data_IF_773663852691
#
_entry.id   IF_773663852691
#
_cell.length_a   1.000
_cell.length_b   1.000
_cell.length_c   1.000
_cell.angle_alpha   90.00
_cell.angle_beta   90.00
_cell.angle_gamma   90.00
#
_symmetry.space_group_name_H-M   'P 1'
#
loop_
_entity.id
_entity.type
_entity.pdbx_description
1 polymer ?
#
# COMPACT_ATOMS: atom_id res chain seq x y z
N UNK A 1 14.40 23.91 -7.04
CA UNK A 1 14.71 23.20 -6.19
C UNK A 1 13.33 22.54 -6.02
N UNK A 2 12.70 21.96 -7.35
CA UNK A 2 11.42 21.74 -7.14
C UNK A 2 11.35 20.26 -6.29
N UNK A 3 10.38 20.65 -5.23
CA UNK A 3 10.29 19.35 -4.33
C UNK A 3 9.82 17.70 -5.29
N UNK A 4 10.79 16.98 -4.95
CA UNK A 4 10.49 15.49 -5.29
C UNK A 4 9.47 14.79 -5.23
N UNK A 5 8.96 14.81 -6.01
CA UNK A 5 7.47 14.18 -5.75
C UNK A 5 7.20 12.92 -5.64
N UNK A 6 8.26 12.22 -5.05
CA UNK A 6 8.36 11.06 -3.94
C UNK A 6 8.22 10.74 -2.63
N UNK A 7 7.37 11.97 -1.73
CA UNK A 7 6.97 11.85 -0.71
C UNK A 7 5.71 10.73 -0.49
N UNK A 8 6.04 9.44 -1.87
CA UNK A 8 5.44 8.56 -2.02
C UNK A 8 5.19 7.29 -1.24
N UNK A 9 4.44 6.32 -1.78
CA UNK A 9 4.55 4.76 -1.21
C UNK A 9 5.79 4.13 -1.88
N UNK A 10 6.50 3.28 -1.09
CA UNK A 10 8.01 3.12 -1.73
C UNK A 10 7.61 1.34 -1.37
N UNK A 11 8.44 0.73 -2.02
CA UNK A 11 9.08 -0.69 -1.79
C UNK A 11 9.14 -0.72 -0.20
N UNK A 12 9.04 -2.06 0.57
CA UNK A 12 9.10 -1.94 2.03
C UNK A 12 8.59 -0.96 3.15
N UNK A 13 7.48 -0.29 2.61
CA UNK A 13 6.91 0.69 3.67
C UNK A 13 5.94 -0.53 4.30
N UNK A 14 5.67 -0.23 5.42
CA UNK A 14 4.72 -1.03 6.35
C UNK A 14 3.41 -0.66 6.04
N UNK A 15 2.46 -0.58 5.57
CA UNK A 15 1.16 -0.85 5.23
C UNK A 15 -0.72 -1.17 6.22
N UNK A 16 -1.88 -0.34 6.20
CA UNK A 16 -2.70 -1.18 6.77
C UNK A 16 -3.65 -1.02 5.74
N UNK A 17 -4.81 -1.39 5.95
CA UNK A 17 -6.21 -0.87 4.94
C UNK A 17 -6.46 0.66 5.46
N UNK A 18 -6.88 1.34 4.12
CA UNK A 18 -7.45 2.46 4.32
C UNK A 18 -9.01 3.31 3.79
N UNK A 19 -9.10 4.39 4.00
CA UNK A 19 -10.62 4.97 3.75
C UNK A 19 -11.28 4.18 2.77
N UNK A 20 -10.73 4.14 1.28
CA UNK A 20 -11.49 3.50 0.35
C UNK A 20 -11.45 1.78 0.13
N UNK A 21 -10.75 1.32 1.37
CA UNK A 21 -10.77 0.03 1.64
C UNK A 21 -12.27 -1.09 1.24
N UNK A 22 -11.96 -1.61 0.53
CA UNK A 22 -13.21 -2.46 -0.13
C UNK A 22 -13.15 -4.07 -0.42
N UNK A 23 -11.98 -4.72 -0.07
CA UNK A 23 -11.60 -5.78 -0.63
C UNK A 23 -11.57 -7.37 0.80
N UNK A 24 -12.76 -6.97 1.68
CA UNK A 24 -13.33 -7.92 2.43
C UNK A 24 -11.89 -7.62 3.56
N UNK A 25 -11.95 -8.92 3.91
CA UNK A 25 -10.56 -9.41 4.91
C UNK A 25 -8.92 -10.08 4.23
N UNK A 26 -8.97 -9.72 3.07
CA UNK A 26 -7.87 -9.92 2.17
C UNK A 26 -6.11 -9.21 3.24
N UNK A 27 -6.31 -8.25 3.74
CA UNK A 27 -5.35 -8.06 5.01
C UNK A 27 -5.61 -9.08 6.49
N UNK A 28 -6.02 -9.96 6.48
CA UNK A 28 -6.54 -10.61 7.65
C UNK A 28 -7.52 -9.77 8.70
N UNK A 29 -8.03 -9.26 8.53
CA UNK A 29 -8.87 -8.49 9.28
C UNK A 29 -8.72 -6.66 9.91
N UNK A 30 -9.33 -6.26 10.31
CA UNK A 30 -8.99 -4.96 10.85
C UNK A 30 -7.90 -4.85 11.88
N UNK A 31 -6.74 -3.76 11.10
CA UNK A 31 -5.46 -3.81 11.84
C UNK A 31 -4.58 -4.76 11.07
N UNK A 32 -5.01 -5.48 9.93
CA UNK A 32 -3.82 -6.39 9.25
C UNK A 32 -2.90 -5.29 8.98
N UNK A 33 -1.84 -5.67 8.91
CA UNK A 33 -0.34 -5.06 8.51
C UNK A 33 0.42 -5.73 6.98
N UNK A 34 0.87 -4.96 6.07
CA UNK A 34 1.06 -5.60 5.05
C UNK A 34 2.73 -4.75 4.67
N UNK A 35 3.42 -5.72 3.88
CA UNK A 35 4.78 -4.64 3.36
C UNK A 35 4.30 -4.20 1.71
N UNK A 36 4.72 -3.54 1.35
CA UNK A 36 4.48 -2.98 -0.07
C UNK A 36 5.49 -3.68 -0.83
N UNK A 37 5.80 -4.86 -2.10
CA UNK A 37 6.49 -5.53 -2.37
C UNK A 37 6.86 -5.24 -3.66
N UNK A 38 5.66 -4.09 -4.73
CA UNK A 38 5.97 -3.91 -6.21
C UNK A 38 5.31 -2.24 -6.23
N UNK A 39 5.45 -1.88 -7.13
CA UNK A 39 5.17 -0.05 -7.53
C UNK A 39 4.35 -0.74 -8.69
N UNK A 40 3.29 -0.03 -9.09
CA UNK A 40 2.85 -0.25 -10.02
C UNK A 40 3.33 1.15 -11.21
N UNK A 41 3.47 0.40 -12.09
CA UNK A 41 3.75 1.02 -13.34
C UNK A 41 2.88 1.35 -14.74
N UNK A 42 2.93 2.24 -15.19
CA UNK A 42 2.01 2.40 -16.96
C UNK A 42 2.81 1.88 -17.70
N UNK A 43 1.50 1.34 -18.58
CA UNK A 43 1.07 0.14 -18.84
C UNK A 43 0.89 -0.84 -19.10
N UNK A 44 1.42 -1.31 -17.38
CA UNK A 44 0.86 -2.72 -16.81
C UNK A 44 -0.50 -3.05 -16.45
N UNK A 45 -0.74 -4.28 -17.04
CA UNK A 45 -1.83 -5.13 -17.28
C UNK A 45 -2.34 -5.35 -15.99
N UNK A 46 -1.26 -5.76 -15.27
CA UNK A 46 -1.86 -6.08 -14.08
C UNK A 46 -1.15 -5.70 -12.55
N UNK A 47 -0.53 -4.54 -12.80
CA UNK A 47 -0.04 -3.58 -11.76
C UNK A 47 -0.13 -1.92 -12.59
N UNK A 48 -1.17 -1.71 -12.62
CA UNK A 48 -0.93 -0.33 -13.62
C UNK A 48 -0.27 0.51 -12.53
N UNK A 49 -0.32 1.80 -12.99
CA UNK A 49 0.15 2.81 -11.99
C UNK A 49 -0.94 3.04 -11.20
N UNK A 50 -0.22 3.80 -10.68
CA UNK A 50 -1.12 4.19 -8.53
C UNK A 50 -1.63 2.95 -8.14
N UNK A 51 -0.97 1.78 -8.40
CA UNK A 51 -1.37 0.69 -8.07
C UNK A 51 -0.07 0.28 -6.74
N UNK A 52 -0.28 -0.74 -5.76
CA UNK A 52 0.72 -1.50 -5.35
C UNK A 52 0.73 -2.71 -5.23
N UNK A 53 1.29 -3.54 -5.04
CA UNK A 53 1.45 -4.95 -4.61
C UNK A 53 2.16 -4.86 -3.24
N UNK A 54 0.81 -5.39 -2.42
CA UNK A 54 1.33 -5.98 -1.02
C UNK A 54 1.33 -7.12 -0.53
N UNK A 55 2.54 -7.29 0.09
CA UNK A 55 2.55 -8.88 1.24
C UNK A 55 1.86 -8.77 2.57
N UNK A 56 0.53 -9.59 2.94
CA UNK A 56 -0.07 -8.98 3.99
C UNK A 56 0.95 -9.93 4.85
N UNK A 57 0.67 -9.89 6.38
CA UNK A 57 1.77 -11.05 7.12
C UNK A 57 1.09 -12.03 7.40
N UNK A 58 -0.14 -12.37 6.71
CA UNK A 58 -0.90 -13.11 7.39
C UNK A 58 -1.44 -13.97 6.00
N UNK A 59 -0.32 -13.29 5.13
CA UNK A 59 0.02 -14.44 3.43
C UNK A 59 -0.58 -14.16 2.39
N UNK A 60 -1.59 -13.26 2.05
CA UNK A 60 -1.80 -12.75 1.54
C UNK A 60 -1.19 -12.16 0.36
N UNK A 61 -0.98 -12.12 -0.72
CA UNK A 61 -0.36 -10.89 -1.59
C UNK A 61 -1.32 -10.57 -2.46
N UNK A 62 -1.72 -9.34 -3.12
CA UNK A 62 -2.43 -8.82 -4.07
C UNK A 62 -1.99 -7.49 -4.24
N UNK A 63 -3.01 -6.94 -5.59
CA UNK A 63 -2.44 -5.69 -6.07
C UNK A 63 -3.93 -4.40 -5.49
N UNK A 64 -3.45 -3.38 -5.12
CA UNK A 64 -4.33 -2.44 -4.59
C UNK A 64 -3.74 -0.98 -4.46
N UNK A 65 -5.36 0.15 -4.97
CA UNK A 65 -5.00 1.41 -4.88
C UNK A 65 -4.35 2.45 -4.65
N UNK A 66 -3.55 3.26 -4.88
CA UNK A 66 -2.64 4.45 -3.96
C UNK A 66 -3.13 5.11 -4.52
N UNK A 67 -3.98 6.10 -4.99
CA UNK A 67 -4.32 6.53 -5.93
C UNK A 67 -4.82 6.77 -7.38
N UNK A 68 -4.97 5.17 -7.97
CA UNK A 68 -5.90 4.52 -9.03
C UNK A 68 -6.89 4.82 -8.48
N UNK A 69 -7.63 5.77 -9.82
CA UNK A 69 -8.99 6.06 -10.09
C UNK A 69 -9.30 6.84 -8.50
N UNK A 70 -8.40 7.79 -7.72
CA UNK A 70 -8.45 8.59 -7.35
C UNK A 70 -8.92 7.64 -5.70
N UNK A 71 -8.38 6.62 -5.70
CA UNK A 71 -8.54 5.93 -4.36
C UNK A 71 -7.77 5.29 -3.79
N UNK A 72 -7.75 5.54 -2.43
CA UNK A 72 -7.10 5.18 -1.47
C UNK A 72 -6.79 3.42 -0.18
N UNK A 73 -6.78 2.67 -1.15
CA UNK A 73 -6.59 1.46 -0.14
C UNK A 73 -6.05 1.16 0.72
N UNK A 74 -5.04 1.92 1.16
CA UNK A 74 -3.86 1.72 1.98
C UNK A 74 -3.65 2.64 2.80
N UNK A 75 -2.91 3.01 4.29
CA UNK A 75 -2.48 4.23 4.70
C UNK A 75 -0.91 3.55 5.21
N UNK A 76 -0.20 3.95 5.39
CA UNK A 76 1.02 3.96 5.73
C UNK A 76 1.32 3.61 7.53
N UNK A 77 1.37 2.60 7.36
CA UNK A 77 2.10 2.16 9.01
C UNK A 77 3.48 2.73 9.51
N UNK A 78 3.68 4.60 10.38
CA UNK A 78 4.60 4.43 10.95
C UNK A 78 5.22 3.82 11.50
N UNK A 79 6.60 3.46 11.29
CA UNK A 79 7.56 2.47 12.32
C UNK A 79 6.71 2.39 13.82
N UNK A 80 6.80 1.66 14.25
CA UNK A 80 6.53 2.29 15.92
C UNK A 80 7.83 2.63 16.64
N UNK A 81 7.48 4.26 17.31
CA UNK A 81 8.26 4.88 18.20
C UNK A 81 8.73 3.68 19.21
N UNK A 82 10.02 3.12 18.92
CA UNK A 82 10.55 2.88 19.89
C UNK A 82 11.18 4.00 21.17
N UNK A 83 10.18 4.42 22.03
CA UNK A 83 10.81 5.03 23.21
C UNK A 83 11.49 4.09 24.30
N UNK A 84 13.10 4.54 24.04
CA UNK A 84 14.18 4.08 24.84
C UNK A 84 14.01 4.58 25.89
#
# INVERSE_FOLDING_TARGET
>A
MDPDPQAGVQVGMRVVRGVDWKWGQQDGGEGGVGTVVELGRHGSPSTPDRTVVVQWDQGTRTNYRAGYQGAHDLLLRPAPQHHL
#
